data_IF_759794318527
#
_entry.id   IF_759794318527
#
_cell.length_a   1.000
_cell.length_b   1.000
_cell.length_c   1.000
_cell.angle_alpha   90.00
_cell.angle_beta   90.00
_cell.angle_gamma   90.00
#
_symmetry.space_group_name_H-M   'P 1'
#
loop_
_entity.id
_entity.type
_entity.pdbx_description
1 polymer ?
#
# COMPACT_ATOMS: atom_id res chain seq x y z
N UNK A 1 -11.19 15.26 -10.15
CA UNK A 1 -11.79 15.60 -8.62
C UNK A 1 -11.91 14.43 -8.24
N UNK A 2 -11.12 13.78 -7.17
CA UNK A 2 -11.69 12.10 -6.78
C UNK A 2 -13.56 11.90 -6.48
N UNK A 3 -13.46 11.15 -7.10
CA UNK A 3 -15.37 11.12 -6.54
C UNK A 3 -14.81 9.92 -5.15
N UNK A 4 -15.99 10.32 -4.37
CA UNK A 4 -16.13 10.09 -2.96
C UNK A 4 -16.50 8.39 -3.23
N UNK A 5 -15.57 7.53 -2.83
CA UNK A 5 -15.70 6.09 -3.00
C UNK A 5 -17.07 6.14 -2.28
N UNK A 6 -17.77 5.46 -3.13
CA UNK A 6 -19.01 4.38 -1.78
C UNK A 6 -18.49 3.49 -0.36
N UNK A 7 -17.24 2.69 -1.01
CA UNK A 7 -16.70 2.09 0.33
C UNK A 7 -16.36 2.87 1.09
N UNK A 8 -16.26 2.79 2.66
CA UNK A 8 -15.89 3.36 3.64
C UNK A 8 -14.55 2.55 4.14
N UNK A 9 -13.17 2.92 3.59
CA UNK A 9 -12.59 2.06 4.19
C UNK A 9 -12.64 2.00 5.98
N UNK A 10 -12.41 0.90 6.68
CA UNK A 10 -12.26 1.17 8.06
C UNK A 10 -11.01 0.61 8.63
N UNK A 11 -9.97 -0.26 8.07
CA UNK A 11 -9.19 -0.33 8.47
C UNK A 11 -7.79 -0.36 7.35
N UNK A 12 -6.55 -0.23 7.75
CA UNK A 12 -5.06 -0.21 6.95
C UNK A 12 -4.50 -1.13 7.48
N UNK A 13 -3.63 -2.09 6.47
CA UNK A 13 -2.98 -3.11 6.79
C UNK A 13 -1.79 -2.78 5.97
N UNK A 14 -0.53 -2.69 6.73
CA UNK A 14 0.81 -2.33 5.84
C UNK A 14 1.74 -3.06 6.75
N UNK A 15 3.67 -3.70 5.97
CA UNK A 15 4.24 -3.79 6.63
C UNK A 15 4.85 -2.92 7.32
N UNK A 16 5.89 -3.21 7.93
CA UNK A 16 6.59 -2.69 9.29
C UNK A 16 7.56 -2.11 8.45
N UNK A 17 7.48 -1.45 7.41
CA UNK A 17 8.84 -0.33 6.88
C UNK A 17 8.88 0.68 7.70
N UNK A 18 9.97 1.48 7.67
CA UNK A 18 9.66 2.80 8.23
C UNK A 18 9.21 3.58 7.92
N UNK A 19 8.36 3.93 6.45
CA UNK A 19 7.20 4.59 6.23
C UNK A 19 6.18 4.23 6.60
N UNK A 20 5.71 3.71 7.19
CA UNK A 20 4.55 3.45 8.25
C UNK A 20 4.38 3.02 9.78
N UNK A 21 6.10 3.01 10.13
CA UNK A 21 6.34 2.94 11.63
C UNK A 21 7.81 3.36 12.15
N UNK A 22 7.74 3.87 13.07
CA UNK A 22 9.04 4.12 13.72
C UNK A 22 10.21 3.37 13.90
N UNK A 23 9.78 2.20 13.85
CA UNK A 23 11.24 1.01 13.67
C UNK A 23 11.97 1.25 13.13
N UNK A 24 13.13 1.76 14.12
CA UNK A 24 14.62 1.71 14.36
C UNK A 24 14.92 0.24 14.94
N UNK A 25 15.89 -0.25 13.80
CA UNK A 25 16.26 -2.22 13.39
C UNK A 25 16.09 -2.26 15.13
N UNK A 26 15.18 -2.93 14.89
CA UNK A 26 15.52 -4.82 16.06
C UNK A 26 13.98 -4.03 16.85
N UNK A 27 13.48 -3.41 16.73
CA UNK A 27 12.34 -3.37 17.46
C UNK A 27 11.30 -4.83 16.97
N UNK A 28 10.47 -5.69 18.16
CA UNK A 28 10.14 -6.81 18.09
C UNK A 28 8.34 -6.47 18.29
N UNK A 29 8.51 -5.22 18.43
CA UNK A 29 7.12 -4.71 18.54
C UNK A 29 5.73 -5.47 18.47
N UNK A 30 5.42 -5.66 16.97
CA UNK A 30 4.52 -5.96 16.67
C UNK A 30 2.73 -4.87 16.08
N UNK A 31 2.86 -4.22 17.26
CA UNK A 31 1.58 -2.93 16.82
C UNK A 31 2.32 -1.90 16.49
N UNK A 32 1.39 -0.56 16.13
CA UNK A 32 1.30 0.46 15.92
C UNK A 32 1.75 1.04 16.95
N UNK A 33 3.21 2.26 16.51
CA UNK A 33 3.26 3.30 18.24
C UNK A 33 2.10 3.63 18.31
N UNK A 34 1.45 4.23 17.21
CA UNK A 34 0.33 5.49 17.32
C UNK A 34 1.07 6.74 17.08
N UNK A 35 2.27 6.92 17.30
CA UNK A 35 3.35 8.01 17.87
C UNK A 35 3.65 8.16 15.88
N UNK A 36 4.00 7.71 14.92
CA UNK A 36 4.42 7.66 13.43
C UNK A 36 3.48 8.68 13.29
N UNK A 37 3.75 9.10 12.40
CA UNK A 37 2.96 10.78 11.34
C UNK A 37 1.81 9.60 10.62
N UNK A 38 2.05 8.70 9.95
CA UNK A 38 0.71 7.79 9.37
C UNK A 38 -0.08 6.76 10.63
N UNK A 39 0.12 6.71 11.49
CA UNK A 39 -0.81 6.17 12.40
C UNK A 39 -1.50 7.43 13.30
N UNK A 40 -0.83 8.62 13.12
CA UNK A 40 -2.09 9.61 13.91
C UNK A 40 -2.91 10.39 12.36
N UNK A 41 -2.51 10.37 11.09
CA UNK A 41 -3.36 10.69 10.40
C UNK A 41 -4.34 9.39 10.16
N UNK A 42 -4.18 8.03 10.45
CA UNK A 42 -5.26 6.73 10.07
C UNK A 42 -6.10 7.38 11.45
N UNK A 43 -5.48 7.63 12.61
CA UNK A 43 -6.71 8.36 14.16
C UNK A 43 -7.30 9.09 13.61
N UNK A 44 -6.96 10.11 13.16
CA UNK A 44 -7.71 11.74 12.61
C UNK A 44 -8.72 11.67 11.21
N UNK A 45 -8.57 10.60 11.01
CA UNK A 45 -9.33 10.14 9.72
C UNK A 45 -10.52 8.51 10.42
N UNK A 46 -10.17 8.23 11.36
CA UNK A 46 -11.33 7.62 12.46
C UNK A 46 -10.77 6.05 11.87
N UNK A 47 -9.59 5.61 11.30
CA UNK A 47 -9.49 4.47 10.49
C UNK A 47 -8.05 3.72 11.33
N UNK A 48 -8.83 2.48 11.77
CA UNK A 48 -7.93 1.16 12.72
C UNK A 48 -6.57 1.04 11.47
N UNK A 49 -5.05 1.50 12.13
CA UNK A 49 -4.18 0.79 11.64
C UNK A 49 -3.66 -0.33 12.13
N UNK A 50 -3.11 -1.60 11.56
CA UNK A 50 -2.71 -2.89 11.63
C UNK A 50 -1.31 -3.14 11.07
N UNK A 51 -0.60 -3.74 11.57
CA UNK A 51 0.56 -4.18 11.11
C UNK A 51 0.65 -5.51 11.06
N UNK A 52 1.19 -5.74 9.59
CA UNK A 52 1.70 -7.49 9.18
C UNK A 52 2.52 -8.12 10.13
N UNK A 53 2.12 -9.59 10.76
CA UNK A 53 2.94 -10.22 11.68
C UNK A 53 4.53 -10.48 10.92
N UNK A 54 5.46 -10.13 11.12
CA UNK A 54 7.09 -10.44 10.63
C UNK A 54 6.87 -12.08 10.93
N UNK A 55 7.58 -12.79 9.73
CA UNK A 55 7.58 -13.04 8.40
C UNK A 55 6.44 -14.34 8.17
N UNK A 56 5.14 -13.92 8.04
CA UNK A 56 3.98 -15.11 7.30
C UNK A 56 4.30 -14.15 5.41
N UNK A 57 5.02 -14.91 5.01
CA UNK A 57 4.76 -14.42 3.62
C UNK A 57 2.99 -13.93 2.19
N UNK A 58 2.07 -14.87 3.51
CA UNK A 58 1.04 -14.79 3.11
C UNK A 58 -0.53 -13.72 3.76
N UNK A 59 0.41 -12.73 4.62
CA UNK A 59 -0.15 -12.03 5.18
C UNK A 59 -0.96 -10.52 4.14
N UNK A 60 -0.05 -10.25 3.33
CA UNK A 60 -0.27 -9.02 1.94
C UNK A 60 -0.50 -9.79 0.68
N UNK A 61 -0.84 -11.58 0.76
CA UNK A 61 -1.16 -11.57 -0.39
C UNK A 61 -2.29 -11.08 -1.64
N UNK A 62 -2.78 -10.38 -1.22
CA UNK A 62 -3.82 -9.73 -2.31
C UNK A 62 -2.81 -8.63 -2.90
N UNK A 63 -2.44 -7.80 -2.53
CA UNK A 63 -1.25 -6.68 -2.45
C UNK A 63 -0.02 -7.01 -3.58
N UNK A 64 0.46 -8.09 -2.95
CA UNK A 64 1.64 -9.00 -3.70
C UNK A 64 1.33 -9.36 -4.95
N UNK A 65 -0.08 -9.98 -5.11
CA UNK A 65 -0.72 -10.04 -6.16
C UNK A 65 -1.00 -9.16 -7.29
N UNK A 66 -1.19 -8.18 -6.89
CA UNK A 66 -1.43 -7.33 -7.52
C UNK A 66 -0.29 -6.38 -8.44
N UNK A 67 0.57 -6.46 -7.42
CA UNK A 67 1.91 -5.91 -7.57
C UNK A 67 2.15 -7.10 -8.71
N UNK A 68 2.55 -8.43 -8.39
CA UNK A 68 2.52 -8.83 -9.89
C UNK A 68 2.19 -8.50 -10.69
N UNK A 69 0.80 -8.67 -10.46
CA UNK A 69 0.03 -8.44 -11.96
C UNK A 69 0.92 -6.94 -13.17
N UNK A 70 0.70 -5.98 -12.11
CA UNK A 70 1.37 -5.07 -12.66
C UNK A 70 2.57 -4.66 -13.09
N UNK A 71 3.65 -5.41 -12.30
CA UNK A 71 4.98 -5.61 -12.75
C UNK A 71 4.85 -6.44 -14.38
N UNK A 72 4.08 -7.73 -14.32
CA UNK A 72 4.35 -8.47 -15.74
C UNK A 72 3.99 -7.17 -16.88
N UNK A 73 2.52 -7.06 -16.79
CA UNK A 73 2.38 -5.27 -18.02
C UNK A 73 3.47 -4.43 -17.82
N UNK A 74 4.08 -4.22 -17.18
CA UNK A 74 5.31 -3.27 -17.10
C UNK A 74 5.97 -3.61 -17.98
N UNK A 75 6.70 -5.08 -17.11
CA UNK A 75 7.41 -5.54 -18.33
C UNK A 75 7.29 -5.80 -19.65
N UNK A 76 5.95 -5.82 -19.96
CA UNK A 76 5.51 -6.10 -21.61
C UNK A 76 5.39 -5.04 -22.19
N UNK A 77 5.86 -3.95 -21.55
CA UNK A 77 5.67 -2.87 -22.60
C UNK A 77 7.03 -1.83 -22.24
N UNK A 78 7.58 -1.38 -23.43
CA UNK A 78 8.39 -0.63 -23.58
C UNK A 78 8.17 0.71 -23.57
N UNK A 79 8.87 1.33 -22.30
CA UNK A 79 8.17 3.09 -22.30
C UNK A 79 9.53 3.59 -22.71
N UNK A 80 8.97 5.08 -23.57
CA UNK A 80 9.70 5.91 -24.24
C UNK A 80 10.42 7.32 -23.05
N UNK A 81 9.29 7.49 -22.38
CA UNK A 81 9.40 8.83 -20.99
C UNK A 81 8.85 8.13 -20.46
N UNK A 82 8.56 9.00 -19.13
CA UNK A 82 7.55 9.00 -17.57
C UNK A 82 6.34 9.44 -18.06
N UNK A 83 5.40 10.16 -18.59
CA UNK A 83 4.13 10.03 -19.58
C UNK A 83 3.48 8.81 -20.01
N UNK A 84 4.27 7.91 -20.84
CA UNK A 84 3.34 7.18 -21.20
C UNK A 84 3.94 6.21 -20.15
N UNK A 85 5.02 6.00 -19.28
CA UNK A 85 4.97 5.38 -17.82
C UNK A 85 3.53 5.33 -17.35
N UNK A 86 3.53 6.55 -16.58
CA UNK A 86 2.13 6.96 -16.01
C UNK A 86 0.74 6.89 -17.03
N UNK A 87 0.06 6.85 -17.96
CA UNK A 87 -0.50 6.31 -18.43
C UNK A 87 -0.66 5.63 -18.69
N UNK A 88 0.45 4.99 -18.56
CA UNK A 88 0.17 2.52 -18.33
C UNK A 88 -0.60 2.48 -17.02
N UNK A 89 0.16 2.90 -16.54
CA UNK A 89 -0.11 2.53 -14.79
C UNK A 89 -1.33 2.97 -14.67
N UNK A 90 -2.12 4.27 -15.18
CA UNK A 90 -3.05 4.20 -14.70
C UNK A 90 -4.32 3.71 -15.11
N UNK A 91 -4.35 3.53 -16.27
CA UNK A 91 -5.17 2.90 -17.44
C UNK A 91 -5.26 1.55 -16.75
N UNK A 92 -3.90 0.57 -16.18
CA UNK A 92 -3.65 -0.70 -15.83
C UNK A 92 -4.58 -0.51 -14.70
N UNK A 93 -4.66 0.31 -13.37
CA UNK A 93 -4.56 0.18 -12.09
C UNK A 93 -6.75 -0.09 -12.59
N UNK A 94 -7.46 1.34 -13.43
CA UNK A 94 -8.56 1.97 -13.52
C UNK A 94 -9.36 0.89 -14.33
N UNK A 95 -8.96 0.03 -15.33
CA UNK A 95 -9.71 -0.45 -16.63
C UNK A 95 -9.55 -2.21 -16.24
N UNK A 96 -8.94 -2.83 -14.99
CA UNK A 96 -9.13 -4.04 -14.84
C UNK A 96 -10.55 -3.90 -14.43
N UNK A 97 -11.38 -4.16 -15.89
CA UNK A 97 -12.48 -4.75 -15.39
C UNK A 97 -12.58 -6.26 -16.45
#
# INVERSE_FOLDING_TARGET
>A
MAETSPLRVQKILTDNGKEFTDRLFGSREKAASGGHEFDQLCAALGREHRLTRPPQTQTNGMVERFNGRLADILHAHHFKDGESWEQTIDRSVWQAH
#
